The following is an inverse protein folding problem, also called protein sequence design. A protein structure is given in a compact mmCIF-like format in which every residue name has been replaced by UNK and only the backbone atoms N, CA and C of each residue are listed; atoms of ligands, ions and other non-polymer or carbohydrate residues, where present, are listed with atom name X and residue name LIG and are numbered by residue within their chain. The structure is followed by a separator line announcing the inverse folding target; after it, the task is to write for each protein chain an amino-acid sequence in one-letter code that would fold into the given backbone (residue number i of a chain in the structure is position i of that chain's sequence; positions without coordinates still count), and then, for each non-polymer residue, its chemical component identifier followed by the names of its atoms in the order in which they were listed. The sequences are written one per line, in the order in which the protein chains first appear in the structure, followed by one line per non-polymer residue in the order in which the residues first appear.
data_IF_951821134811
#
_entry.id   IF_951821134811
#
_cell.length_a   1.000
_cell.length_b   1.000
_cell.length_c   1.000
_cell.angle_alpha   90.00
_cell.angle_beta   90.00
_cell.angle_gamma   90.00
#
_symmetry.space_group_name_H-M   'P 1'
#
loop_
_entity.id
_entity.type
_entity.pdbx_description
1 polymer ?
#
# COMPACT_ATOMS: atom_id res chain seq x y z
N UNK A 1 8.91 1.86 3.22
CA UNK A 1 9.82 2.96 3.20
C UNK A 1 9.55 4.05 2.02
N UNK A 2 10.19 5.63 2.05
CA UNK A 2 9.78 6.47 1.10
C UNK A 2 11.13 5.82 -0.48
N UNK A 3 10.28 6.06 -1.20
CA UNK A 3 10.99 5.92 -2.54
C UNK A 3 11.25 4.43 -2.62
N UNK A 4 11.45 3.60 -1.96
CA UNK A 4 12.12 2.57 -1.76
C UNK A 4 11.56 1.22 -2.47
N UNK A 5 11.67 0.81 -3.52
CA UNK A 5 10.89 -0.49 -4.42
C UNK A 5 11.63 -1.56 -3.64
N UNK A 6 12.23 -1.95 -2.94
CA UNK A 6 12.19 -3.21 -2.33
C UNK A 6 12.09 -3.25 -1.28
N UNK A 7 11.12 -2.34 -0.69
CA UNK A 7 10.12 -2.81 0.51
C UNK A 7 8.79 -3.21 0.49
N UNK A 8 8.13 -3.68 1.41
CA UNK A 8 7.38 -4.01 0.98
C UNK A 8 5.94 -3.20 0.85
N UNK A 9 6.02 -2.12 1.27
CA UNK A 9 5.27 -1.31 1.26
C UNK A 9 5.97 0.52 1.50
N UNK A 10 5.56 0.85 0.28
CA UNK A 10 6.22 2.31 -0.42
C UNK A 10 5.34 3.41 0.29
N UNK A 11 6.04 4.44 -0.15
CA UNK A 11 5.30 5.97 0.24
C UNK A 11 6.08 6.51 -1.06
N UNK A 12 5.23 7.31 -1.85
CA UNK A 12 5.45 8.15 -3.15
C UNK A 12 6.49 9.55 -2.24
N UNK A 13 8.12 10.00 -3.22
CA UNK A 13 8.35 11.30 -2.46
C UNK A 13 7.72 12.14 -2.27
N UNK A 14 6.55 12.37 -3.59
CA UNK A 14 5.54 13.09 -4.01
C UNK A 14 4.53 13.20 -2.34
N UNK A 15 4.29 12.23 -1.94
CA UNK A 15 3.30 11.96 -0.87
C UNK A 15 3.92 12.72 0.29
N UNK A 16 4.97 11.99 0.57
CA UNK A 16 6.18 12.36 1.80
C UNK A 16 6.35 13.54 1.60
N UNK A 17 6.66 14.23 0.45
CA UNK A 17 6.69 15.81 0.61
C UNK A 17 5.34 16.68 0.67
N UNK A 18 4.27 16.66 0.28
CA UNK A 18 3.16 16.73 0.10
C UNK A 18 2.38 16.43 1.44
N UNK A 19 2.73 15.41 2.50
CA UNK A 19 2.16 15.01 4.01
C UNK A 19 1.06 14.39 3.82
N UNK A 20 0.35 14.25 2.22
CA UNK A 20 -0.55 13.56 1.50
C UNK A 20 -0.62 13.06 0.44
N UNK A 21 -1.57 11.82 0.45
CA UNK A 21 -1.17 10.86 -0.76
C UNK A 21 -1.99 9.38 -0.57
N UNK A 22 -1.11 9.22 -0.97
CA UNK A 22 -1.49 7.38 -0.90
C UNK A 22 -0.46 6.58 -0.79
N UNK A 23 -0.29 5.21 -0.08
CA UNK A 23 1.16 4.20 -0.12
C UNK A 23 0.59 3.12 -0.78
N UNK A 24 1.64 2.61 -1.39
CA UNK A 24 1.78 1.77 -2.42
C UNK A 24 2.42 0.07 -1.74
N UNK A 25 1.15 -1.17 -1.34
CA UNK A 25 1.48 -2.19 -0.91
C UNK A 25 1.72 -3.26 -1.97
N UNK A 26 3.16 -3.56 -1.78
CA UNK A 26 3.69 -4.61 -3.19
C UNK A 26 3.81 -5.69 -2.68
N UNK A 27 3.50 -6.74 -2.09
CA UNK A 27 3.30 -7.92 -1.50
C UNK A 27 2.55 -8.60 -2.29
N UNK A 28 1.17 -8.28 -2.55
CA UNK A 28 0.16 -8.73 -3.78
C UNK A 28 1.02 -9.44 -4.52
N UNK A 29 0.76 -10.77 -5.31
CA UNK A 29 1.45 -11.22 -6.32
C UNK A 29 0.59 -11.02 -7.68
N UNK A 30 1.09 -11.17 -8.60
CA UNK A 30 0.45 -11.06 -9.77
C UNK A 30 -0.91 -12.25 -9.92
N UNK A 31 -1.45 -12.80 -9.68
CA UNK A 31 -2.40 -14.14 -9.25
C UNK A 31 -3.28 -13.38 -8.26
N UNK A 32 -2.97 -12.73 -7.67
CA UNK A 32 -3.80 -12.24 -6.26
C UNK A 32 -5.38 -12.32 -7.10
N UNK A 33 -6.32 -12.60 -5.72
CA UNK A 33 -7.78 -12.14 -5.60
C UNK A 33 -7.96 -10.58 -5.16
N UNK A 34 -8.58 -9.89 -6.82
CA UNK A 34 -8.39 -8.32 -5.65
C UNK A 34 -9.33 -7.98 -5.17
N UNK A 35 -10.31 -8.71 -4.89
CA UNK A 35 -11.58 -8.64 -4.13
C UNK A 35 -11.25 -9.20 -2.50
N UNK A 36 -10.16 -10.20 -2.30
CA UNK A 36 -9.80 -10.38 -1.18
C UNK A 36 -8.90 -9.63 -0.68
N UNK A 37 -7.79 -9.21 -2.01
CA UNK A 37 -6.65 -8.44 -0.97
C UNK A 37 -7.31 -6.91 -0.62
N UNK A 38 -8.36 -6.49 -1.95
CA UNK A 38 -8.47 -5.07 -1.41
C UNK A 38 -10.27 -4.99 -0.11
N UNK A 39 -10.47 -6.07 -0.07
CA UNK A 39 -10.64 -6.17 1.53
C UNK A 39 -10.13 -6.70 2.68
N UNK A 40 -8.88 -7.32 2.85
CA UNK A 40 -8.15 -7.53 3.88
C UNK A 40 -7.60 -6.07 3.86
N UNK A 41 -6.93 -5.25 3.14
CA UNK A 41 -6.37 -3.63 3.35
C UNK A 41 -7.09 -2.98 4.57
N UNK A 42 -8.49 -2.99 3.45
CA UNK A 42 -9.79 -2.61 4.30
C UNK A 42 -10.08 -2.71 5.81
N UNK A 43 -9.96 -4.02 6.21
CA UNK A 43 -10.23 -4.62 7.22
C UNK A 43 -9.32 -4.17 8.47
N UNK A 44 -8.00 -4.13 7.73
CA UNK A 44 -6.84 -3.98 8.64
C UNK A 44 -6.69 -2.73 9.00
N UNK A 45 -6.99 -1.85 8.23
CA UNK A 45 -6.68 -0.43 8.35
C UNK A 45 -7.71 0.74 8.97
N UNK A 46 -9.05 0.08 8.35
CA UNK A 46 -10.00 1.11 8.86
C UNK A 46 -11.26 0.44 9.77
N UNK A 47 -11.42 -0.74 10.14
CA UNK A 47 -12.67 -1.47 10.61
C UNK A 47 -11.90 -2.14 11.62
N UNK A 48 -10.63 -2.48 12.10
CA UNK A 48 -9.93 -3.05 12.97
C UNK A 48 -9.41 -2.24 14.00
#
# INVERSE_FOLDING_TARGET
GVANRGASVRVGRETEQNGKGYFEDRRPASNMDPYVVTSMIAETTILW
#
